data_IF_566233187481
#
_entry.id   IF_566233187481
#
_cell.length_a   1.000
_cell.length_b   1.000
_cell.length_c   1.000
_cell.angle_alpha   90.00
_cell.angle_beta   90.00
_cell.angle_gamma   90.00
#
_symmetry.space_group_name_H-M   'P 1'
#
loop_
_entity.id
_entity.type
_entity.pdbx_description
1 polymer ?
#
# COMPACT_ATOMS: atom_id res chain seq x y z
N UNK A 1 5.22 -22.86 -11.64
CA UNK A 1 5.75 -22.23 -11.86
C UNK A 1 5.54 -20.93 -11.94
N UNK A 2 5.65 -20.09 -11.38
CA UNK A 2 5.91 -18.52 -11.53
C UNK A 2 6.14 -17.64 -10.15
N UNK A 3 7.87 -18.00 -9.68
CA UNK A 3 8.48 -17.29 -8.84
C UNK A 3 7.79 -15.54 -9.70
N UNK A 4 6.92 -15.14 -8.89
CA UNK A 4 7.14 -13.59 -9.15
C UNK A 4 7.59 -13.15 -8.15
N UNK A 5 9.44 -13.00 -8.60
CA UNK A 5 9.89 -12.33 -6.80
C UNK A 5 9.31 -10.69 -7.06
N UNK A 6 7.77 -10.29 -6.28
CA UNK A 6 7.49 -9.48 -6.38
C UNK A 6 8.35 -8.70 -5.40
N UNK A 7 9.46 -7.44 -5.67
CA UNK A 7 10.33 -6.95 -4.70
C UNK A 7 9.49 -5.65 -4.20
N UNK A 8 8.18 -6.29 -3.91
CA UNK A 8 6.97 -5.25 -3.61
C UNK A 8 7.68 -4.14 -2.47
N UNK A 9 9.15 -4.15 -1.64
CA UNK A 9 9.26 -3.29 -0.95
C UNK A 9 9.95 -1.82 -2.14
N UNK A 10 10.69 -3.05 -3.03
CA UNK A 10 11.66 -2.05 -3.44
C UNK A 10 10.64 -1.37 -4.91
N UNK A 11 10.07 -1.58 -5.33
CA UNK A 11 8.87 -1.20 -6.45
C UNK A 11 8.08 0.41 -5.64
N UNK A 12 7.78 0.04 -3.97
CA UNK A 12 6.72 0.93 -3.22
C UNK A 12 7.78 2.19 -2.89
N UNK A 13 9.47 1.62 -2.95
CA UNK A 13 10.78 2.75 -2.39
C UNK A 13 10.71 3.19 -3.50
N UNK A 14 10.76 2.89 -4.69
CA UNK A 14 11.21 3.97 -6.10
C UNK A 14 9.57 4.74 -6.41
N UNK A 15 8.57 4.17 -6.55
CA UNK A 15 7.56 5.20 -6.12
C UNK A 15 7.47 6.25 -5.27
N UNK A 16 7.90 5.85 -3.95
CA UNK A 16 8.01 6.95 -2.74
C UNK A 16 9.48 7.80 -3.23
N UNK A 17 10.22 7.59 -3.56
CA UNK A 17 11.84 7.95 -4.50
C UNK A 17 10.89 9.05 -5.27
N UNK A 18 9.92 8.79 -6.09
CA UNK A 18 9.62 9.75 -7.39
C UNK A 18 8.57 10.77 -6.81
N UNK A 19 7.80 10.47 -6.23
CA UNK A 19 6.75 11.34 -5.46
C UNK A 19 7.45 12.47 -4.39
N UNK A 20 8.63 11.87 -3.67
CA UNK A 20 9.41 12.73 -3.07
C UNK A 20 10.01 14.41 -3.41
N UNK A 21 10.29 13.55 -4.88
CA UNK A 21 11.53 14.22 -6.16
C UNK A 21 10.65 15.33 -6.93
N UNK A 22 9.16 14.89 -7.12
CA UNK A 22 8.06 16.04 -7.30
C UNK A 22 7.18 16.55 -6.38
N UNK A 23 7.96 16.50 -5.15
CA UNK A 23 6.97 17.40 -3.52
C UNK A 23 5.75 16.69 -3.54
N UNK A 24 5.69 15.72 -3.94
CA UNK A 24 4.81 15.03 -3.05
C UNK A 24 4.97 14.85 -1.66
N UNK A 25 4.20 14.96 -0.18
CA UNK A 25 4.84 15.15 0.92
C UNK A 25 4.19 13.37 1.26
N UNK A 26 5.18 13.14 2.46
CA UNK A 26 4.36 11.85 3.18
C UNK A 26 2.60 11.43 3.61
N UNK A 27 2.15 12.56 4.04
CA UNK A 27 1.10 13.06 4.01
C UNK A 27 0.10 12.60 2.59
N UNK A 28 0.51 13.27 1.65
CA UNK A 28 -0.72 13.28 0.72
C UNK A 28 -0.03 11.64 0.09
N UNK A 29 0.94 11.16 -0.13
CA UNK A 29 0.99 10.00 -0.14
C UNK A 29 0.41 8.61 0.60
N UNK A 30 0.12 8.82 2.24
CA UNK A 30 -0.40 8.20 2.72
C UNK A 30 -2.19 7.94 2.75
N UNK A 31 -2.40 9.44 2.04
CA UNK A 31 -3.77 9.56 1.90
C UNK A 31 -4.22 8.69 0.35
N UNK A 32 -3.25 9.20 -1.00
CA UNK A 32 -3.27 8.12 -1.96
C UNK A 32 -3.62 6.47 -1.70
N UNK A 33 -2.82 5.92 -0.88
CA UNK A 33 -2.57 4.86 -0.25
C UNK A 33 -3.95 3.98 0.30
N UNK A 34 -4.69 5.14 1.17
CA UNK A 34 -5.62 4.66 1.16
C UNK A 34 -7.32 5.09 0.35
N UNK A 35 -7.02 5.89 -0.25
CA UNK A 35 -7.85 6.12 -1.80
C UNK A 35 -7.80 4.89 -2.44
N UNK A 36 -6.68 4.26 -2.66
CA UNK A 36 -6.31 3.30 -3.63
C UNK A 36 -7.00 1.59 -2.47
N UNK A 37 -6.35 1.60 -1.48
CA UNK A 37 -7.14 0.72 -0.69
C UNK A 37 -9.01 0.23 -0.54
N UNK A 38 -9.54 2.09 -0.77
CA UNK A 38 -10.76 1.81 -0.37
C UNK A 38 -11.23 1.90 -1.90
N UNK A 39 -10.39 1.80 -3.03
CA UNK A 39 -10.98 1.53 -4.37
C UNK A 39 -10.45 -0.07 -4.30
N UNK A 40 -9.78 -0.39 -4.36
CA UNK A 40 -9.58 -1.67 -4.51
C UNK A 40 -10.46 -2.93 -3.87
N UNK A 41 -10.79 -2.22 -2.26
CA UNK A 41 -11.77 -3.11 -1.57
C UNK A 41 -13.12 -3.19 -2.38
N UNK A 42 -13.51 -2.10 -3.36
CA UNK A 42 -14.43 -2.69 -3.84
C UNK A 42 -14.67 -3.18 -5.55
N UNK A 43 -13.46 -3.46 -5.84
CA UNK A 43 -13.35 -3.96 -6.74
C UNK A 43 -12.65 -4.65 -7.69
N UNK A 44 -11.93 -5.43 -6.99
CA UNK A 44 -10.37 -6.77 -6.72
C UNK A 44 -11.38 -7.65 -6.34
N UNK A 45 -11.31 -8.93 -6.90
CA UNK A 45 -11.62 -10.18 -6.69
C UNK A 45 -10.26 -10.51 -6.60
N UNK A 46 -10.15 -10.88 -5.29
CA UNK A 46 -9.25 -11.76 -4.27
C UNK A 46 -8.49 -12.87 -5.55
N UNK A 47 -7.18 -13.10 -5.93
CA UNK A 47 -6.65 -14.67 -6.12
C UNK A 47 -5.90 -15.11 -5.20
N UNK A 48 -5.31 -14.84 -4.01
CA UNK A 48 -4.87 -15.62 -3.35
C UNK A 48 -5.48 -15.79 -1.57
N UNK A 49 -5.33 -16.42 -0.97
CA UNK A 49 -5.62 -16.14 0.48
C UNK A 49 -5.61 -15.28 1.21
N UNK A 50 -4.04 -14.91 1.16
CA UNK A 50 -3.59 -13.06 1.36
C UNK A 50 -3.80 -11.93 1.34
N UNK A 51 -4.47 -11.99 -0.35
CA UNK A 51 -4.66 -11.02 -0.99
C UNK A 51 -6.73 -10.56 0.16
N UNK A 52 -7.06 -12.05 0.29
CA UNK A 52 -8.84 -11.88 0.33
C UNK A 52 -8.47 -11.64 1.58
N UNK A 53 -7.44 -12.03 2.57
CA UNK A 53 -7.57 -11.79 4.46
C UNK A 53 -7.16 -10.34 4.68
N UNK A 54 -6.55 -9.62 3.27
CA UNK A 54 -6.18 -8.30 3.81
C UNK A 54 -7.42 -7.62 3.50
N UNK A 55 -8.19 -8.04 2.23
CA UNK A 55 -9.29 -7.47 1.72
C UNK A 55 -10.51 -7.41 2.75
N UNK A 56 -10.80 -8.66 3.55
CA UNK A 56 -11.60 -8.63 4.83
C UNK A 56 -11.19 -8.04 5.83
N UNK A 57 -9.85 -7.49 6.42
CA UNK A 57 -9.31 -6.73 7.43
C UNK A 57 -9.71 -5.58 6.72
N UNK A 58 -9.33 -5.18 5.74
CA UNK A 58 -9.52 -3.56 5.08
C UNK A 58 -10.90 -3.20 5.14
N UNK A 59 -11.74 -3.66 4.94
CA UNK A 59 -13.34 -3.67 5.30
C UNK A 59 -14.31 -3.47 6.14
N UNK A 60 -13.79 -4.36 7.15
CA UNK A 60 -14.14 -4.12 9.29
C UNK A 60 -13.16 -3.00 9.73
N UNK A 61 -12.15 -2.73 8.95
CA UNK A 61 -11.41 -1.47 9.48
C UNK A 61 -11.73 0.12 9.08
N UNK A 62 -11.93 0.66 10.56
CA UNK A 62 -12.02 1.86 10.60
C UNK A 62 -11.38 2.90 9.55
N UNK A 63 -11.58 4.14 9.73
CA UNK A 63 -10.92 4.93 8.81
C UNK A 63 -9.55 5.25 9.24
N UNK A 64 -9.33 5.35 10.76
CA UNK A 64 -8.07 5.47 11.75
C UNK A 64 -7.38 3.86 11.11
N UNK A 65 -8.20 2.87 11.52
CA UNK A 65 -7.44 2.01 11.43
C UNK A 65 -6.46 1.82 10.08
N UNK A 66 -7.71 1.58 8.58
CA UNK A 66 -6.93 1.97 7.08
C UNK A 66 -5.99 3.28 7.15
N UNK A 67 -5.47 3.94 7.61
CA UNK A 67 -4.79 5.43 7.70
C UNK A 67 -3.47 4.33 8.63
N UNK A 68 -3.73 3.77 9.46
CA UNK A 68 -2.39 3.17 10.42
C UNK A 68 -1.70 1.99 9.34
N UNK A 69 -2.36 1.37 8.57
CA UNK A 69 -2.57 0.40 7.94
C UNK A 69 -1.30 1.18 6.69
N UNK A 70 -2.15 2.03 5.70
CA UNK A 70 -0.96 3.04 4.82
C UNK A 70 -0.45 3.54 5.56
N UNK A 71 0.31 4.26 6.75
CA UNK A 71 1.35 4.32 7.33
C UNK A 71 2.33 3.71 7.75
N UNK A 72 2.09 1.97 7.92
CA UNK A 72 2.56 0.77 8.10
C UNK A 72 3.27 0.50 6.33
N UNK A 73 2.58 0.18 5.62
CA UNK A 73 2.84 0.15 4.15
C UNK A 73 4.18 1.66 3.68
N UNK A 74 3.57 2.99 4.28
CA UNK A 74 4.33 3.35 3.60
C UNK A 74 5.90 3.34 4.37
N UNK A 75 5.53 3.30 5.61
CA UNK A 75 6.98 2.55 6.63
C UNK A 75 7.93 1.99 6.02
N UNK A 76 7.26 0.78 5.45
CA UNK A 76 7.93 -0.47 4.66
C UNK A 76 8.81 0.35 3.46
N UNK A 77 8.20 0.79 2.76
CA UNK A 77 8.58 1.26 1.62
C UNK A 77 9.63 2.25 1.88
N UNK A 78 9.72 3.18 2.72
CA UNK A 78 10.53 4.16 3.00
C UNK A 78 12.18 3.42 3.54
N UNK A 79 12.02 2.14 4.69
CA UNK A 79 13.17 1.17 5.11
C UNK A 79 13.76 0.74 4.08
N UNK A 80 13.63 0.86 2.95
CA UNK A 80 14.17 0.25 1.70
C UNK A 80 14.44 1.23 0.20
N UNK A 81 14.39 2.86 0.64
CA UNK A 81 14.74 3.63 0.17
C UNK A 81 16.60 3.46 0.74
N UNK A 82 17.45 3.43 -0.42
CA UNK A 82 18.87 3.77 -0.10
C UNK A 82 19.55 4.89 -0.64
#
# INVERSE_FOLDING_TARGET
MVENNIQFPQELAENIKDGLKHGVTDEQMIKGMVSLGNLMSRFVKPDTPEEALMTEIWKISTDEEKRMMAELVFRLGKKHIH
#
